data_IF_919709346797
#
_entry.id   IF_919709346797
#
_cell.length_a   1.000
_cell.length_b   1.000
_cell.length_c   1.000
_cell.angle_alpha   90.00
_cell.angle_beta   90.00
_cell.angle_gamma   90.00
#
_symmetry.space_group_name_H-M   'P 1'
#
loop_
_entity.id
_entity.type
_entity.pdbx_description
1 polymer ?
#
# COMPACT_ATOMS: atom_id res chain seq x y z
N UNK A 1 15.67 -3.45 -4.70
CA UNK A 1 15.53 -2.48 -3.58
C UNK A 1 14.76 -2.88 -2.63
N UNK A 2 15.00 -2.42 -0.86
CA UNK A 2 14.50 -2.50 -0.66
C UNK A 2 12.80 -1.41 -0.22
N UNK A 3 13.94 -0.39 -0.65
CA UNK A 3 12.12 0.23 -0.49
C UNK A 3 11.74 0.72 -2.73
N UNK A 4 10.04 0.43 -2.25
CA UNK A 4 9.61 0.92 -3.63
C UNK A 4 8.47 1.95 -3.22
N UNK A 5 8.68 3.08 -3.68
CA UNK A 5 7.82 3.87 -3.57
C UNK A 5 7.22 4.85 -4.20
N UNK A 6 5.79 4.76 -4.39
CA UNK A 6 5.37 5.32 -5.82
C UNK A 6 4.03 6.53 -5.20
N UNK A 7 4.07 7.52 -6.03
CA UNK A 7 3.25 8.30 -5.73
C UNK A 7 2.89 8.44 -7.56
N UNK A 8 1.40 8.51 -7.65
CA UNK A 8 1.08 8.78 -8.66
C UNK A 8 -0.61 8.15 -9.15
N UNK A 9 -0.45 8.09 -10.44
CA UNK A 9 -1.99 7.56 -10.44
C UNK A 9 -2.31 6.20 -10.70
N UNK A 10 -3.17 5.40 -10.24
CA UNK A 10 -3.56 3.82 -9.96
C UNK A 10 -4.85 3.70 -11.05
N UNK A 11 -5.08 2.77 -11.22
CA UNK A 11 -6.47 2.12 -11.51
C UNK A 11 -7.11 1.61 -10.70
N UNK A 12 -8.60 2.15 -10.89
CA UNK A 12 -9.79 1.43 -10.40
C UNK A 12 -9.37 0.29 -10.21
N UNK A 13 -9.02 -1.22 -9.44
CA UNK A 13 -9.15 -2.60 -9.45
C UNK A 13 -10.65 -2.77 -8.72
N UNK A 14 -10.54 -3.64 -8.91
CA UNK A 14 -12.22 -4.60 -8.34
C UNK A 14 -12.48 -5.32 -9.49
N UNK A 15 -14.11 -5.57 -9.76
CA UNK A 15 -14.60 -6.75 -10.33
C UNK A 15 -14.03 -7.20 -11.57
N UNK A 16 -13.36 -6.27 -12.45
CA UNK A 16 -12.95 -5.90 -14.12
C UNK A 16 -11.10 -5.57 -13.73
N UNK A 17 -10.36 -5.26 -12.66
CA UNK A 17 -9.14 -4.87 -12.49
C UNK A 17 -8.07 -5.89 -12.51
N UNK A 18 -7.62 -5.44 -14.05
CA UNK A 18 -6.18 -6.05 -14.09
C UNK A 18 -4.84 -4.95 -13.38
N UNK A 19 -5.04 -4.56 -12.34
CA UNK A 19 -3.99 -3.78 -11.29
C UNK A 19 -2.93 -3.36 -11.96
N UNK A 20 -2.88 -2.42 -11.60
CA UNK A 20 -1.43 -1.47 -12.34
C UNK A 20 -1.19 0.00 -11.88
N UNK A 21 -0.05 0.31 -12.06
CA UNK A 21 0.30 1.72 -12.11
C UNK A 21 0.19 2.52 -13.57
N UNK A 22 0.03 3.89 -13.54
CA UNK A 22 0.03 4.77 -14.12
C UNK A 22 0.95 5.57 -14.27
N UNK A 23 2.18 5.23 -14.83
CA UNK A 23 3.41 6.30 -15.27
C UNK A 23 3.13 6.88 -17.07
N UNK A 24 4.07 7.04 -17.72
CA UNK A 24 3.80 6.97 -19.49
C UNK A 24 3.25 5.76 -19.41
N UNK A 25 3.37 4.84 -19.32
CA UNK A 25 2.57 3.68 -20.13
C UNK A 25 1.56 2.98 -18.72
N UNK A 26 0.90 2.33 -19.05
CA UNK A 26 0.07 1.52 -18.13
C UNK A 26 0.68 -0.19 -17.33
N UNK A 27 1.43 -0.16 -16.19
CA UNK A 27 2.37 -1.03 -15.91
C UNK A 27 1.32 -1.98 -15.22
N UNK A 28 0.96 -3.06 -15.57
CA UNK A 28 -0.05 -4.51 -15.27
C UNK A 28 0.79 -5.10 -13.99
N UNK A 29 -0.04 -6.02 -13.55
CA UNK A 29 0.42 -6.36 -12.32
C UNK A 29 1.64 -7.74 -12.51
N UNK A 30 1.06 -8.06 -13.67
CA UNK A 30 1.87 -9.44 -14.64
C UNK A 30 3.21 -8.63 -15.17
N UNK A 31 3.48 -7.83 -15.31
CA UNK A 31 4.51 -6.71 -15.42
C UNK A 31 5.50 -6.83 -14.19
N UNK A 32 4.53 -6.43 -13.44
CA UNK A 32 5.20 -6.03 -11.88
C UNK A 32 6.48 -7.10 -10.83
N UNK A 33 5.17 -8.48 -11.16
CA UNK A 33 5.70 -9.84 -10.90
C UNK A 33 6.94 -10.33 -11.81
N UNK A 34 6.69 -10.00 -12.88
CA UNK A 34 7.94 -10.34 -14.10
C UNK A 34 8.88 -9.77 -14.32
N UNK A 35 9.16 -8.80 -14.16
CA UNK A 35 10.10 -7.22 -14.65
C UNK A 35 10.64 -6.56 -13.36
N UNK A 36 9.77 -6.83 -11.78
CA UNK A 36 10.70 -5.86 -11.18
C UNK A 36 11.17 -6.71 -9.86
N UNK A 37 12.51 -6.51 -10.07
CA UNK A 37 12.97 -6.90 -8.91
C UNK A 37 13.19 -6.43 -7.56
N UNK A 38 12.73 -6.91 -6.34
CA UNK A 38 12.66 -5.99 -4.94
C UNK A 38 13.53 -7.28 -4.37
N UNK A 39 14.33 -6.85 -3.40
CA UNK A 39 15.15 -7.51 -2.14
C UNK A 39 14.16 -7.93 -1.42
N UNK A 40 14.44 -9.08 -0.84
CA UNK A 40 13.50 -9.95 0.53
C UNK A 40 13.38 -8.89 1.00
N UNK A 41 12.27 -9.10 2.14
CA UNK A 41 11.53 -8.36 3.25
C UNK A 41 11.80 -6.34 2.77
N UNK A 42 11.32 -6.04 1.36
CA UNK A 42 11.04 -4.89 0.81
C UNK A 42 9.91 -4.65 1.55
N UNK A 43 10.02 -2.98 1.81
CA UNK A 43 8.90 -2.79 1.92
C UNK A 43 8.25 -1.37 0.69
N UNK A 44 6.94 -1.88 0.42
CA UNK A 44 6.17 -0.95 -0.10
C UNK A 44 5.12 0.07 0.01
N UNK A 45 6.13 1.20 -0.27
CA UNK A 45 4.84 2.42 -0.27
C UNK A 45 3.73 3.01 -1.03
N UNK A 46 2.62 3.23 -1.54
CA UNK A 46 1.79 4.10 -1.87
C UNK A 46 1.10 5.13 -1.75
N UNK A 47 1.55 6.32 -2.09
CA UNK A 47 1.03 7.73 -1.58
C UNK A 47 -0.15 7.90 -2.88
N UNK A 48 -1.17 7.72 -2.00
CA UNK A 48 -2.34 8.84 -3.02
C UNK A 48 -2.25 8.59 -4.44
N UNK A 49 -2.50 7.10 -3.94
CA UNK A 49 -2.71 6.09 -5.52
C UNK A 49 -4.13 5.63 -5.85
N UNK A 50 -5.00 5.74 -6.68
CA UNK A 50 -6.25 5.57 -6.71
C UNK A 50 -6.69 4.20 -6.69
N UNK A 51 -7.51 3.49 -5.41
CA UNK A 51 -7.65 2.46 -5.37
C UNK A 51 -6.71 1.79 -4.03
N UNK A 52 -5.51 2.44 -4.26
CA UNK A 52 -4.05 1.78 -3.55
C UNK A 52 -4.09 1.33 -1.83
N UNK A 53 -4.97 2.64 -1.41
CA UNK A 53 -5.39 1.97 0.01
C UNK A 53 -7.34 1.47 0.19
N UNK A 54 -7.73 1.36 -0.98
CA UNK A 54 -9.19 0.95 -0.97
C UNK A 54 -10.00 1.79 -1.94
N UNK A 55 -10.11 3.27 -1.85
CA UNK A 55 -10.46 4.02 -2.06
C UNK A 55 -10.20 4.66 -3.18
N UNK A 56 -10.85 5.03 -3.89
CA UNK A 56 -10.64 6.10 -5.74
C UNK A 56 -11.45 6.87 -5.74
N UNK A 57 -11.03 8.44 -6.30
CA UNK A 57 -11.65 9.95 -6.38
C UNK A 57 -12.95 9.52 -7.71
N UNK A 58 -12.87 8.15 -8.35
CA UNK A 58 -14.07 8.03 -9.10
C UNK A 58 -15.10 7.26 -8.55
N UNK A 59 -15.39 7.01 -7.45
CA UNK A 59 -16.17 5.77 -6.16
C UNK A 59 -17.02 6.76 -6.49
N UNK A 60 -18.19 5.91 -6.85
CA UNK A 60 -19.97 6.81 -6.74
C UNK A 60 -20.39 5.52 -5.21
N UNK A 61 -20.27 6.77 -4.54
CA UNK A 61 -20.78 6.78 -3.25
C UNK A 61 -19.74 5.54 -2.57
N UNK A 62 -20.01 4.50 -1.14
CA UNK A 62 -19.82 3.79 -0.58
C UNK A 62 -19.31 2.48 -1.40
N UNK A 63 -17.70 1.92 -1.68
CA UNK A 63 -17.44 0.79 -2.34
C UNK A 63 -17.88 -0.37 -1.02
N UNK A 64 -17.96 0.08 0.40
CA UNK A 64 -17.59 -0.94 1.09
C UNK A 64 -16.61 -1.55 1.53
N UNK A 65 -16.62 -2.44 2.42
CA UNK A 65 -14.85 -2.89 3.20
C UNK A 65 -14.72 -3.97 2.00
N UNK A 66 -15.66 -4.96 1.84
CA UNK A 66 -14.94 -6.16 0.63
C UNK A 66 -14.55 -5.36 -0.81
N UNK A 67 -14.67 -4.55 -1.26
CA UNK A 67 -14.22 -4.24 -2.42
C UNK A 67 -13.28 -3.30 -2.60
N UNK A 68 -12.59 -2.21 -1.24
CA UNK A 68 -11.71 -1.93 -0.45
C UNK A 68 -10.72 -2.75 -0.19
N UNK A 69 -10.86 -3.85 0.18
CA UNK A 69 -10.11 -5.14 0.59
C UNK A 69 -9.65 -5.81 -0.82
N UNK A 70 -10.31 -5.70 -1.97
CA UNK A 70 -10.31 -6.63 -2.96
C UNK A 70 -9.50 -5.91 -3.84
N UNK A 71 -9.78 -4.69 -3.90
CA UNK A 71 -8.91 -3.30 -4.54
C UNK A 71 -7.32 -3.37 -3.82
N UNK A 72 -7.32 -3.36 -2.36
CA UNK A 72 -5.65 -3.62 -1.81
C UNK A 72 -5.55 -4.53 -2.11
N UNK A 73 -5.85 -5.84 -1.93
CA UNK A 73 -5.38 -7.05 -2.21
C UNK A 73 -4.48 -6.95 -3.67
N UNK A 74 -5.26 -6.34 -4.69
CA UNK A 74 -4.89 -6.27 -6.27
C UNK A 74 -3.58 -5.50 -6.12
N UNK A 75 -3.47 -4.92 -5.55
CA UNK A 75 -2.46 -3.68 -5.80
C UNK A 75 -0.96 -4.15 -4.61
N UNK A 76 -1.25 -4.92 -3.78
CA UNK A 76 -0.33 -5.71 -2.36
C UNK A 76 0.35 -6.98 -3.28
N UNK A 77 -0.27 -8.31 -3.58
CA UNK A 77 -0.55 -9.06 -4.13
C UNK A 77 1.00 -9.42 -5.10
N UNK A 78 1.37 -8.54 -6.72
CA UNK A 78 2.58 -8.55 -6.96
C UNK A 78 3.75 -8.32 -6.02
N UNK A 79 3.40 -7.56 -5.38
CA UNK A 79 4.62 -6.65 -4.65
C UNK A 79 5.00 -7.70 -3.39
N UNK A 80 4.52 -8.79 -3.06
CA UNK A 80 4.32 -9.61 -1.93
C UNK A 80 4.92 -11.22 -2.59
N UNK A 81 4.17 -11.33 -3.98
CA UNK A 81 4.82 -12.64 -4.74
C UNK A 81 6.18 -12.43 -5.06
N UNK A 82 6.77 -10.93 -5.31
CA UNK A 82 8.19 -10.73 -5.60
C UNK A 82 8.62 -10.87 -4.54
N UNK A 83 8.29 -10.92 -3.18
CA UNK A 83 9.32 -11.00 -1.90
C UNK A 83 9.20 -9.52 -0.91
N UNK A 84 8.35 -8.63 -1.39
CA UNK A 84 8.09 -7.78 -0.14
C UNK A 84 7.50 -8.19 0.92
N UNK A 85 7.76 -7.61 2.09
CA UNK A 85 7.42 -8.18 3.32
C UNK A 85 6.23 -7.32 3.80
N UNK A 86 6.01 -6.02 3.14
CA UNK A 86 4.89 -5.48 3.69
C UNK A 86 4.57 -4.44 2.50
N UNK A 87 3.28 -4.13 2.03
CA UNK A 87 2.87 -2.81 1.14
C UNK A 87 1.77 -2.03 2.54
N UNK A 88 2.26 -0.65 1.98
CA UNK A 88 1.80 0.47 2.68
C UNK A 88 0.70 1.11 1.86
N UNK A 89 -0.28 1.71 1.88
CA UNK A 89 -0.95 2.59 1.13
C UNK A 89 -1.66 4.16 2.31
N UNK A 90 -1.81 4.91 1.75
CA UNK A 90 -2.10 6.14 2.35
C UNK A 90 -2.42 7.42 1.07
N UNK A 91 -3.07 7.79 1.13
CA UNK A 91 -4.11 8.85 0.99
C UNK A 91 -4.16 10.17 1.26
N UNK A 92 -4.21 10.47 2.49
CA UNK A 92 -3.63 11.66 3.42
C UNK A 92 -1.89 11.90 2.93
N UNK A 93 -2.08 13.20 2.54
CA UNK A 93 -0.81 14.31 2.67
C UNK A 93 0.51 13.58 2.88
N UNK A 94 1.23 13.62 3.95
CA UNK A 94 2.30 13.37 4.34
C UNK A 94 2.15 12.35 5.12
N UNK A 95 0.70 11.63 5.15
CA UNK A 95 0.90 10.11 6.02
C UNK A 95 1.82 9.08 5.21
N UNK A 96 2.52 9.07 4.28
CA UNK A 96 4.08 7.53 3.98
C UNK A 96 4.85 8.66 4.36
N UNK A 97 4.99 9.94 4.77
CA UNK A 97 6.13 10.21 5.13
C UNK A 97 6.67 10.08 6.67
N UNK A 98 5.12 10.06 7.46
CA UNK A 98 5.38 10.17 9.04
C UNK A 98 5.38 8.71 9.42
N UNK A 99 4.90 7.60 8.11
CA UNK A 99 5.12 6.51 8.49
C UNK A 99 6.35 5.45 8.19
N UNK A 100 6.96 6.50 7.18
CA UNK A 100 8.42 6.32 7.11
C UNK A 100 9.73 6.53 8.35
N UNK A 101 9.34 7.97 9.19
CA UNK A 101 9.71 8.14 10.35
C UNK A 101 9.92 7.18 11.00
N UNK A 102 8.20 6.58 11.18
CA UNK A 102 8.14 5.81 12.19
C UNK A 102 8.92 4.61 12.15
N UNK A 103 8.85 4.07 11.00
CA UNK A 103 9.76 3.18 10.88
C UNK A 103 11.00 3.12 10.70
N UNK A 104 11.88 4.24 10.24
CA UNK A 104 13.29 4.41 10.68
C UNK A 104 13.11 4.95 12.17
N UNK A 105 12.46 4.87 12.58
CA UNK A 105 12.77 5.24 14.30
C UNK A 105 12.30 3.51 14.73
N UNK A 106 12.33 2.82 14.42
CA UNK A 106 12.40 1.14 15.03
C UNK A 106 10.99 0.53 15.26
N UNK A 107 9.65 1.19 15.12
CA UNK A 107 8.78 0.96 15.02
C UNK A 107 8.49 -0.36 13.73
N UNK A 108 7.72 -1.40 14.40
CA UNK A 108 6.99 -1.80 13.65
C UNK A 108 5.74 -1.26 12.41
N UNK A 109 5.45 -2.45 11.47
CA UNK A 109 4.41 -1.77 10.41
C UNK A 109 2.95 -1.82 11.23
N UNK A 110 3.07 -2.55 12.44
CA UNK A 110 1.51 -2.67 13.00
C UNK A 110 1.68 -1.22 13.73
N UNK A 111 2.41 -1.00 14.48
CA UNK A 111 2.92 0.02 15.12
C UNK A 111 2.58 1.78 14.22
N UNK A 112 3.57 1.53 13.02
CA UNK A 112 3.50 2.50 12.13
C UNK A 112 2.01 2.97 11.68
N UNK A 113 1.59 1.67 11.38
CA UNK A 113 0.24 1.98 10.67
C UNK A 113 -0.86 2.45 11.90
N UNK A 114 -0.89 1.94 13.46
CA UNK A 114 -1.77 3.00 14.20
C UNK A 114 -1.41 4.19 14.96
N UNK A 115 -0.40 4.88 14.81
CA UNK A 115 0.16 5.90 14.71
C UNK A 115 -0.73 6.79 13.42
N UNK A 116 -0.11 6.09 12.34
CA UNK A 116 -1.25 6.86 10.99
C UNK A 116 -2.98 7.31 10.88
N UNK A 117 -3.28 6.32 12.24
CA UNK A 117 -4.63 6.41 12.66
C UNK A 117 -5.27 7.39 13.25
N UNK A 118 -4.47 8.37 14.31
CA UNK A 118 -4.36 9.68 14.89
C UNK A 118 -5.20 10.78 14.29
N UNK A 119 -5.14 10.47 12.81
CA UNK A 119 -5.27 11.66 11.77
C UNK A 119 -7.32 11.64 12.16
N UNK A 120 -7.57 10.93 12.36
CA UNK A 120 -9.73 11.24 12.78
C UNK A 120 -9.91 10.30 11.59
N UNK A 121 -9.03 8.97 11.93
CA UNK A 121 -9.38 7.85 10.97
C UNK A 121 -10.49 7.19 12.01
N UNK A 122 -11.59 6.69 11.77
CA UNK A 122 -12.51 6.20 12.58
C UNK A 122 -12.94 4.78 12.60
N UNK A 123 -12.28 3.51 11.23
CA UNK A 123 -12.64 2.93 11.27
C UNK A 123 -11.24 2.13 10.41
N UNK A 124 -11.43 1.08 11.57
CA UNK A 124 -9.77 0.11 11.55
C UNK A 124 -10.81 -1.34 11.59
N UNK A 125 -10.27 -1.83 10.41
CA UNK A 125 -10.33 -3.40 10.19
C UNK A 125 -9.17 -3.98 10.34
N UNK A 126 -8.96 -5.32 10.92
CA UNK A 126 -7.59 -6.20 10.67
C UNK A 126 -8.19 -7.62 10.80
N UNK A 127 -7.54 -8.29 10.00
CA UNK A 127 -7.81 -9.68 9.87
C UNK A 127 -5.87 -10.61 9.19
N UNK A 128 -6.35 -11.75 9.14
CA UNK A 128 -5.30 -12.57 8.39
C UNK A 128 -5.61 -12.34 7.16
N UNK A 129 -4.35 -11.84 6.33
CA UNK A 129 -4.76 -11.76 4.96
C UNK A 129 -5.23 -13.09 3.86
N UNK A 130 -6.10 -13.26 3.56
CA UNK A 130 -6.57 -14.41 2.82
C UNK A 130 -6.18 -15.50 1.70
N UNK A 131 -5.20 -14.45 1.18
CA UNK A 131 -4.18 -15.33 0.17
C UNK A 131 -2.56 -16.05 1.03
N UNK A 132 -2.53 -14.86 1.97
CA UNK A 132 -1.14 -15.29 2.26
C UNK A 132 -1.54 -15.19 4.56
N UNK A 133 -1.94 -16.54 5.51
CA UNK A 133 -2.38 -16.33 6.28
C UNK A 133 -1.58 -15.85 7.57
N UNK A 134 0.06 -16.06 7.33
CA UNK A 134 0.81 -15.41 8.05
C UNK A 134 0.91 -14.00 7.90
N UNK A 135 0.18 -13.16 7.20
CA UNK A 135 -0.03 -11.79 6.39
C UNK A 135 -0.63 -11.17 7.86
N UNK A 136 -0.88 -10.11 7.56
CA UNK A 136 -1.98 -9.19 7.90
C UNK A 136 -2.35 -8.47 6.85
N UNK A 137 -4.11 -8.44 6.77
CA UNK A 137 -4.69 -7.42 6.04
C UNK A 137 -5.01 -5.81 6.91
N UNK A 138 -5.10 -4.58 6.60
CA UNK A 138 -5.81 -3.55 7.47
C UNK A 138 -6.34 -2.82 6.45
N UNK A 139 -7.34 -2.47 6.65
CA UNK A 139 -7.72 -0.64 6.23
C UNK A 139 -8.47 -0.28 7.29
N UNK A 140 -8.17 1.06 6.75
CA UNK A 140 -8.79 2.08 7.89
C UNK A 140 -9.39 3.54 7.23
N UNK A 141 -10.53 4.22 7.38
CA UNK A 141 -10.86 4.82 6.77
C UNK A 141 -11.69 6.00 7.46
N UNK A 142 -12.30 7.14 6.88
CA UNK A 142 -13.39 8.11 7.64
C UNK A 142 -14.51 7.49 7.48
N UNK A 143 -15.57 7.44 8.60
CA UNK A 143 -17.19 7.99 7.89
C UNK A 143 -17.35 8.78 7.15
N UNK A 144 -18.14 8.71 5.97
CA UNK A 144 -18.50 9.79 5.10
C UNK A 144 -19.03 10.87 6.22
N UNK A 145 -18.55 12.12 5.42
CA UNK A 145 -19.01 13.23 5.73
C UNK A 145 -20.96 13.26 5.11
N UNK A 146 -22.15 13.75 5.96
CA UNK A 146 -23.01 13.88 5.01
C UNK A 146 -22.77 14.89 3.89
N UNK A 147 -22.79 14.81 2.57
CA UNK A 147 -22.31 15.99 2.06
C UNK A 147 -22.56 15.53 0.35
N UNK A 148 -22.13 16.52 -0.23
CA UNK A 148 -21.78 15.79 -1.97
C UNK A 148 -20.40 16.53 -2.24
N UNK A 149 -19.81 15.59 -3.31
CA UNK A 149 -18.34 16.45 -3.57
C UNK A 149 -18.62 16.19 -5.23
N UNK A 150 -17.71 17.59 -6.02
CA UNK A 150 -17.89 17.25 -7.71
C UNK A 150 -17.17 16.56 -8.68
N UNK A 151 -17.04 15.42 -8.90
CA UNK A 151 -16.49 14.36 -9.85
C UNK A 151 -16.52 15.02 -11.12
N UNK A 152 -14.95 15.22 -11.89
CA UNK A 152 -15.40 16.03 -13.16
C UNK A 152 -14.25 14.83 -14.02
N UNK A 153 -15.17 14.22 -15.18
CA UNK A 153 -14.95 13.54 -16.05
C UNK A 153 -14.16 14.12 -17.15
N UNK A 154 -13.62 13.52 -18.31
CA UNK A 154 -12.93 14.09 -19.53
C UNK A 154 -13.54 12.75 -20.11
N UNK A 155 -14.15 13.06 -21.69
CA UNK A 155 -15.03 11.93 -22.45
C UNK A 155 -13.68 11.82 -23.53
N UNK A 156 -14.03 11.11 -24.03
CA UNK A 156 -12.79 10.76 -24.96
C UNK A 156 -12.35 11.76 -26.33
N UNK A 157 -13.61 13.20 -26.55
CA UNK A 157 -13.87 14.00 -27.01
C UNK A 157 -12.61 15.40 -26.49
N UNK A 158 -12.40 15.23 -25.21
CA UNK A 158 -11.71 16.36 -24.47
C UNK A 158 -12.91 16.90 -23.94
N UNK A 159 -13.88 16.77 -23.88
CA UNK A 159 -15.07 17.35 -22.78
C UNK A 159 -15.34 17.29 -21.48
N UNK A 160 -15.32 17.90 -20.80
CA UNK A 160 -14.99 18.01 -19.04
C UNK A 160 -16.51 17.78 -19.22
N UNK A 161 -16.89 17.15 -18.14
CA UNK A 161 -18.52 16.78 -17.74
C UNK A 161 -18.24 16.69 -15.78
N UNK A 162 -19.16 17.28 -15.42
CA UNK A 162 -19.02 17.41 -13.95
C UNK A 162 -20.26 16.60 -13.25
N UNK A 163 -20.12 15.82 -12.43
CA UNK A 163 -21.40 15.44 -11.47
C UNK A 163 -21.41 15.61 -10.13
N UNK A 164 -22.46 15.78 -9.08
CA UNK A 164 -22.48 15.95 -8.13
C UNK A 164 -22.38 14.98 -7.55
N UNK A 165 -21.51 13.72 -6.61
CA UNK A 165 -21.61 12.74 -5.92
C UNK A 165 -21.84 12.52 -4.85
N UNK A 166 -22.84 11.80 -3.53
CA UNK A 166 -22.76 11.83 -2.29
C UNK A 166 -21.12 11.16 -1.56
N UNK A 167 -20.97 11.98 -0.56
CA UNK A 167 -19.51 11.63 -0.19
C UNK A 167 -20.06 10.17 0.51
N UNK A 168 -18.73 9.58 0.63
CA UNK A 168 -18.93 7.73 0.89
C UNK A 168 -17.53 7.69 1.67
N UNK A 169 -17.93 6.94 2.37
CA UNK A 169 -16.80 6.37 3.57
C UNK A 169 -15.87 6.17 2.65
N UNK A 170 -14.21 6.65 3.48
CA UNK A 170 -13.15 7.22 2.29
C UNK A 170 -12.50 5.70 2.99
N UNK A 171 -11.90 4.56 2.42
CA UNK A 171 -10.94 3.43 2.83
C UNK A 171 -9.69 4.08 2.44
N UNK A 172 -8.88 4.75 3.40
CA UNK A 172 -7.29 5.71 2.90
C UNK A 172 -6.38 5.33 3.35
N UNK A 173 -5.90 4.18 4.29
CA UNK A 173 -5.03 3.87 4.79
C UNK A 173 -5.01 2.65 4.70
N UNK A 174 -3.95 1.54 4.52
CA UNK A 174 -4.25 0.69 4.32
C UNK A 174 -2.54 -0.33 4.45
N UNK A 175 -2.67 -1.49 4.68
CA UNK A 175 -1.19 -2.32 4.95
C UNK A 175 -1.79 -3.44 4.51
N UNK A 176 -1.02 -4.43 3.86
CA UNK A 176 -0.95 -5.92 3.77
C UNK A 176 0.78 -6.62 3.89
N UNK A 177 0.74 -7.21 4.90
CA UNK A 177 2.14 -7.86 4.96
C UNK A 177 2.31 -8.40 6.77
N UNK A 178 3.45 -8.34 6.73
CA UNK A 178 4.21 -8.77 8.36
C UNK A 178 3.37 -7.55 9.06
N UNK A 179 3.09 -7.80 10.43
CA UNK A 179 2.84 -6.45 11.33
C UNK A 179 3.82 -6.92 12.33
N UNK A 180 5.10 -7.79 12.34
CA UNK A 180 6.04 -7.53 13.18
C UNK A 180 7.26 -6.50 12.12
N UNK A 181 7.14 -6.82 11.39
CA UNK A 181 8.39 -6.00 9.95
C UNK A 181 8.63 -4.79 10.65
N UNK A 182 10.19 -4.71 10.97
CA UNK A 182 10.94 -3.79 11.57
C UNK A 182 11.83 -2.98 10.25
N UNK A 183 12.21 -2.01 10.69
CA UNK A 183 13.46 -1.03 9.91
C UNK A 183 15.20 -2.46 10.19
N UNK A 184 15.11 -3.51 11.47
CA UNK A 184 16.00 -3.92 12.11
C UNK A 184 16.08 -5.34 11.22
N UNK A 185 14.56 -5.83 10.61
CA UNK A 185 14.87 -6.98 10.30
C UNK A 185 15.51 -6.72 8.36
N UNK A 186 15.61 -5.30 7.68
CA UNK A 186 16.42 -4.58 5.99
C UNK A 186 17.82 -5.25 6.88
N UNK A 187 17.73 -5.25 7.80
CA UNK A 187 19.64 -5.14 8.23
C UNK A 187 20.11 -6.47 9.03
N UNK A 188 19.56 -6.85 9.31
CA UNK A 188 19.63 -8.59 10.35
C UNK A 188 20.64 -9.10 9.16
N UNK A 189 20.07 -9.15 8.14
CA UNK A 189 20.51 -10.09 7.03
C UNK A 189 22.52 -9.34 6.42
N UNK A 190 22.05 -8.20 6.77
CA UNK A 190 23.79 -8.01 6.12
C UNK A 190 24.68 -8.02 7.79
N UNK A 191 24.00 -7.67 8.68
CA UNK A 191 25.27 -8.18 9.79
C UNK A 191 25.34 -9.58 10.17
N UNK A 192 24.50 -10.37 9.54
CA UNK A 192 24.63 -12.06 9.84
C UNK A 192 25.88 -12.11 8.64
N UNK A 193 25.89 -11.70 7.22
CA UNK A 193 26.54 -11.59 6.24
C UNK A 193 28.15 -11.27 6.52
N UNK A 194 28.38 -10.14 7.35
CA UNK A 194 29.47 -9.46 8.15
C UNK A 194 29.81 -10.38 9.71
N UNK A 195 29.24 -11.11 10.15
CA UNK A 195 29.87 -11.93 11.09
C UNK A 195 30.53 -13.21 10.38
N UNK A 196 29.63 -14.02 9.05
CA UNK A 196 29.78 -15.38 8.53
C UNK A 196 31.39 -14.76 7.69
N UNK A 197 31.36 -13.69 7.43
CA UNK A 197 32.86 -13.39 6.62
C UNK A 197 33.56 -13.30 7.66
N UNK A 198 34.06 -12.70 9.03
CA UNK A 198 34.70 -12.34 9.64
C UNK A 198 35.35 -14.00 10.36
N UNK A 199 34.09 -15.04 10.92
CA UNK A 199 34.33 -16.09 10.87
C UNK A 199 35.09 -17.49 10.01
N UNK A 200 34.76 -16.70 8.48
CA UNK A 200 35.71 -17.76 7.53
C UNK A 200 37.11 -17.03 7.71
N UNK A 201 37.65 -15.89 7.65
CA UNK A 201 38.64 -15.95 7.62
C UNK A 201 39.31 -15.90 9.14
N UNK A 202 38.59 -16.15 10.20
CA UNK A 202 39.83 -16.47 11.25
C UNK A 202 40.25 -18.14 11.81
N UNK A 203 39.53 -19.00 10.30
CA UNK A 203 39.98 -19.90 10.23
C UNK A 203 41.53 -20.73 8.86
N UNK A 204 42.11 -19.15 8.91
CA UNK A 204 43.23 -19.06 8.17
C UNK A 204 44.66 -18.33 8.50
N UNK A 205 44.13 -19.10 9.59
CA UNK A 205 45.58 -18.56 10.16
C UNK A 205 46.32 -19.90 11.07
#
# INVERSE_FOLDING_TARGET
>A
AHFFIYSGHGSNMGKNGTGGLVLKDWITNDQIQNELKLKDNALVLFKSVCGGAGSSAGDNGDIGYKEAELRVSDYAEPFLTIGASTYYANNYGDGCVSFLEDFFDGLSIEECYDNSLLWGVNKHISKNYMYQPNLKIAISGSNANSGTHTVISTDSNGVKKSRKVPNSKSYSISYVGNPYFDIGEIYKKKRTYVMNWIKSDSYKI
#
